data_IF_346989183265
#
_entry.id   IF_346989183265
#
_cell.length_a   1.000
_cell.length_b   1.000
_cell.length_c   1.000
_cell.angle_alpha   90.00
_cell.angle_beta   90.00
_cell.angle_gamma   90.00
#
_symmetry.space_group_name_H-M   'P 1'
#
loop_
_entity.id
_entity.type
_entity.pdbx_description
1 polymer ?
#
# COMPACT_ATOMS: atom_id res chain seq x y z
N UNK A 1 52.48 53.57 37.29
CA UNK A 1 51.37 54.14 36.07
C UNK A 1 52.35 53.56 34.88
N UNK A 2 51.40 52.85 34.10
CA UNK A 2 49.85 52.67 33.50
C UNK A 2 48.86 51.57 33.71
N UNK A 3 47.59 51.63 33.51
CA UNK A 3 46.74 51.01 33.43
C UNK A 3 46.94 50.34 32.78
N UNK A 4 46.04 48.89 32.71
CA UNK A 4 45.76 47.67 31.56
C UNK A 4 44.20 46.72 31.99
N UNK A 5 43.66 47.26 31.19
CA UNK A 5 41.98 46.42 31.59
C UNK A 5 41.83 45.54 31.45
N UNK A 6 40.59 45.37 31.80
CA UNK A 6 39.82 43.75 32.26
C UNK A 6 39.05 43.42 30.83
N UNK A 7 38.93 42.56 29.98
CA UNK A 7 38.08 41.75 29.27
C UNK A 7 38.70 40.78 28.64
N UNK A 8 38.40 39.33 28.69
CA UNK A 8 38.69 38.50 27.78
C UNK A 8 37.93 36.92 28.45
N UNK A 9 36.24 37.44 28.49
CA UNK A 9 35.28 36.27 28.17
C UNK A 9 35.63 35.48 27.50
N UNK A 10 35.73 34.23 27.62
CA UNK A 10 35.74 33.69 26.24
C UNK A 10 34.40 32.35 26.78
N UNK A 11 33.54 32.96 25.55
CA UNK A 11 32.37 32.23 25.42
C UNK A 11 32.83 30.77 24.30
N UNK A 12 32.79 29.82 24.98
CA UNK A 12 32.81 28.69 24.32
C UNK A 12 31.55 28.61 23.74
N UNK A 13 31.04 28.97 22.54
CA UNK A 13 29.79 28.62 21.87
C UNK A 13 30.18 26.52 21.71
N UNK A 14 29.10 26.03 22.28
CA UNK A 14 29.27 24.79 21.98
C UNK A 14 28.14 24.65 20.51
N UNK A 15 28.90 24.32 19.55
CA UNK A 15 28.47 24.49 17.95
C UNK A 15 27.82 22.95 18.28
N UNK A 16 26.35 22.99 18.27
CA UNK A 16 25.58 21.81 17.90
C UNK A 16 25.12 21.23 17.07
N UNK A 17 26.53 20.24 16.24
CA UNK A 17 26.41 19.72 15.39
C UNK A 17 24.98 19.07 15.14
N UNK A 18 23.60 20.14 14.31
CA UNK A 18 22.60 19.29 13.89
C UNK A 18 23.02 18.35 12.62
N UNK A 19 22.62 16.84 12.87
CA UNK A 19 23.04 15.97 12.52
C UNK A 19 21.86 16.21 11.41
N UNK A 20 22.10 16.03 9.82
CA UNK A 20 21.08 16.23 8.80
C UNK A 20 20.43 15.31 9.18
N UNK A 21 18.56 15.39 9.51
CA UNK A 21 17.95 14.39 9.63
C UNK A 21 17.63 13.27 8.26
N UNK A 22 18.56 12.26 8.54
CA UNK A 22 18.01 11.17 7.00
C UNK A 22 16.85 11.22 7.02
N UNK A 23 16.53 11.99 6.17
CA UNK A 23 15.77 11.59 5.09
C UNK A 23 15.50 10.00 4.38
N UNK A 24 15.01 9.60 4.96
CA UNK A 24 14.76 7.49 4.67
C UNK A 24 14.61 7.50 3.16
N UNK A 25 15.27 6.80 2.56
CA UNK A 25 14.59 6.46 1.28
C UNK A 25 13.17 6.02 1.72
N UNK A 26 12.55 5.72 0.81
CA UNK A 26 10.84 5.01 1.08
C UNK A 26 11.37 3.42 0.30
N UNK A 27 10.68 3.25 1.55
CA UNK A 27 10.64 1.28 1.66
C UNK A 27 10.69 0.71 0.38
N UNK A 28 10.99 -0.05 -0.05
CA UNK A 28 11.24 -0.94 -1.05
C UNK A 28 10.03 -1.91 -1.34
N UNK A 29 9.30 -2.32 -2.23
CA UNK A 29 7.97 -2.65 -2.44
C UNK A 29 8.52 -4.11 -1.63
N UNK A 30 9.11 -4.70 -1.69
CA UNK A 30 9.42 -6.06 -0.85
C UNK A 30 9.01 -5.68 0.99
N UNK A 31 9.86 -4.77 1.31
CA UNK A 31 9.54 -4.48 2.48
C UNK A 31 8.19 -3.91 2.81
N UNK A 32 7.88 -3.27 2.57
CA UNK A 32 6.25 -3.05 2.00
C UNK A 32 5.58 -4.51 2.13
N UNK A 33 5.75 -5.23 1.83
CA UNK A 33 4.77 -6.54 1.30
C UNK A 33 5.44 -7.36 2.98
N UNK A 34 6.71 -7.63 3.08
CA UNK A 34 7.32 -7.92 4.28
C UNK A 34 6.57 -7.33 5.93
N UNK A 35 6.53 -6.42 5.75
CA UNK A 35 5.70 -5.29 6.52
C UNK A 35 3.97 -5.69 6.93
N UNK A 36 3.38 -5.73 6.29
CA UNK A 36 2.13 -6.00 5.94
C UNK A 36 1.82 -7.75 6.04
N UNK A 37 2.60 -8.67 5.95
CA UNK A 37 2.89 -10.03 6.25
C UNK A 37 2.97 -10.10 8.02
N UNK A 38 3.54 -9.38 8.27
CA UNK A 38 3.86 -9.46 9.97
C UNK A 38 2.56 -8.28 10.65
N UNK A 39 2.12 -7.53 10.07
CA UNK A 39 0.43 -7.23 10.48
C UNK A 39 -0.58 -8.00 10.45
N UNK A 40 -0.78 -8.85 9.79
CA UNK A 40 -1.75 -9.79 9.10
C UNK A 40 -1.59 -11.14 10.17
N UNK A 41 -0.44 -11.10 10.63
CA UNK A 41 -0.39 -12.63 11.53
C UNK A 41 -0.97 -12.05 13.34
N UNK A 42 -1.63 -13.41 13.80
CA UNK A 42 -1.25 -14.65 13.50
C UNK A 42 -1.80 -15.31 12.46
N UNK A 43 -2.95 -14.88 11.93
CA UNK A 43 -4.03 -15.24 11.51
C UNK A 43 -3.67 -15.47 10.02
N UNK A 44 -2.89 -14.49 9.07
CA UNK A 44 -2.46 -14.82 7.82
C UNK A 44 -0.84 -14.60 7.61
N UNK A 45 -0.39 -15.54 6.67
CA UNK A 45 1.16 -15.45 6.03
C UNK A 45 1.24 -14.65 4.90
N UNK A 46 2.25 -13.92 5.01
CA UNK A 46 2.55 -13.56 3.46
C UNK A 46 3.76 -14.24 2.94
N UNK A 47 3.58 -14.66 1.85
CA UNK A 47 4.93 -15.17 1.58
C UNK A 47 5.40 -14.60 0.18
N UNK A 48 6.51 -14.48 -0.06
CA UNK A 48 7.15 -13.57 -1.51
C UNK A 48 7.28 -14.83 -2.48
N UNK A 49 6.75 -14.24 -3.82
CA UNK A 49 6.83 -15.02 -4.88
C UNK A 49 7.15 -14.58 -6.19
N UNK A 50 7.45 -13.32 -5.92
CA UNK A 50 8.66 -12.33 -7.49
C UNK A 50 8.49 -11.18 -6.56
N UNK A 51 9.60 -10.50 -6.98
CA UNK A 51 10.36 -9.49 -7.48
C UNK A 51 10.63 -9.00 -8.23
N UNK A 52 10.03 -8.29 -9.18
CA UNK A 52 10.64 -7.53 -10.41
C UNK A 52 11.28 -6.18 -9.72
N UNK A 53 12.69 -5.89 -10.37
CA UNK A 53 13.37 -4.26 -10.57
C UNK A 53 13.69 -3.78 -11.52
N UNK A 54 13.45 -2.84 -11.87
CA UNK A 54 13.45 -1.53 -13.38
C UNK A 54 12.58 -1.46 -13.65
N UNK A 55 12.76 -0.67 -15.02
CA UNK A 55 11.43 -0.09 -15.72
C UNK A 55 10.96 -1.34 -16.30
N UNK A 56 9.51 -1.50 -16.45
CA UNK A 56 8.45 -2.69 -16.80
C UNK A 56 7.32 -2.08 -16.97
N UNK A 57 6.47 -2.90 -17.31
CA UNK A 57 4.85 -2.34 -16.98
C UNK A 57 4.39 -3.73 -18.21
N UNK A 58 3.03 -3.38 -18.23
CA UNK A 58 1.88 -4.18 -18.64
C UNK A 58 1.32 -3.50 -19.04
N UNK A 59 -0.17 -3.90 -19.80
CA UNK A 59 -1.26 -3.51 -21.06
C UNK A 59 -2.49 -3.75 -19.77
N UNK A 60 -3.18 -2.74 -19.46
CA UNK A 60 -4.81 -3.06 -19.14
C UNK A 60 -5.96 -2.24 -20.43
N UNK A 61 -6.88 -2.96 -20.25
CA UNK A 61 -8.12 -2.43 -21.13
C UNK A 61 -9.20 -1.97 -19.92
N UNK A 62 -9.50 -0.75 -20.92
CA UNK A 62 -10.44 0.30 -19.47
C UNK A 62 -11.45 0.53 -20.64
N UNK A 63 -12.91 -0.22 -20.73
CA UNK A 63 -14.00 0.31 -21.86
C UNK A 63 -13.58 0.14 -23.21
N UNK A 64 -12.38 -1.10 -23.59
CA UNK A 64 -12.03 -0.93 -24.73
C UNK A 64 -10.39 -0.38 -25.33
N UNK A 65 -10.45 0.44 -24.41
CA UNK A 65 -9.47 1.02 -24.86
C UNK A 65 -8.30 0.52 -23.49
N UNK A 66 -7.01 0.44 -24.80
CA UNK A 66 -5.92 0.07 -24.23
C UNK A 66 -4.81 1.12 -23.36
N UNK A 67 -4.22 0.57 -22.14
CA UNK A 67 -3.02 1.92 -21.79
C UNK A 67 -2.41 0.98 -20.84
N UNK A 68 -0.98 1.87 -21.06
CA UNK A 68 0.32 0.93 -20.71
C UNK A 68 0.34 1.38 -18.96
N UNK A 69 0.87 0.25 -18.10
CA UNK A 69 1.10 0.92 -16.55
C UNK A 69 2.10 0.45 -16.39
N UNK A 70 3.21 1.56 -16.42
CA UNK A 70 4.55 1.79 -16.51
C UNK A 70 4.86 1.33 -14.61
N UNK A 71 5.91 0.46 -14.43
CA UNK A 71 6.48 0.34 -12.53
C UNK A 71 7.96 0.33 -12.88
N UNK A 72 8.54 0.71 -11.94
CA UNK A 72 9.80 0.89 -11.57
C UNK A 72 10.21 -0.40 -10.97
N UNK A 73 9.55 -0.48 -9.77
CA UNK A 73 9.58 -1.89 -8.96
C UNK A 73 8.03 -2.65 -8.90
N UNK A 74 8.25 -3.92 -8.85
CA UNK A 74 6.98 -4.63 -8.15
C UNK A 74 7.37 -5.92 -7.53
N UNK A 75 6.65 -6.31 -6.39
CA UNK A 75 7.09 -7.15 -5.35
C UNK A 75 5.19 -7.87 -5.64
N UNK A 76 5.70 -9.37 -5.45
CA UNK A 76 4.57 -10.34 -5.40
C UNK A 76 4.51 -11.21 -4.04
N UNK A 77 3.41 -11.38 -3.64
CA UNK A 77 3.26 -11.88 -2.60
C UNK A 77 2.05 -12.63 -2.40
N UNK A 78 2.11 -14.11 -1.95
CA UNK A 78 0.96 -14.88 -1.51
C UNK A 78 0.20 -14.66 -0.11
N UNK A 79 -0.78 -14.42 0.31
CA UNK A 79 -1.68 -14.01 1.29
C UNK A 79 -2.48 -15.65 1.89
N UNK A 80 -1.90 -16.16 2.57
CA UNK A 80 -2.49 -17.50 2.84
C UNK A 80 -3.16 -17.08 4.84
N UNK A 81 -3.85 -17.95 4.82
CA UNK A 81 -4.12 -18.45 6.38
C UNK A 81 -3.37 -19.30 6.72
N UNK A 82 -2.92 -18.83 7.95
CA UNK A 82 -1.36 -19.40 8.32
C UNK A 82 -1.68 -20.55 9.05
N UNK A 83 -2.99 -21.30 9.62
CA UNK A 83 -2.69 -22.66 9.82
C UNK A 83 -2.53 -24.00 8.73
N UNK A 84 -3.70 -23.55 7.71
CA UNK A 84 -4.07 -24.33 6.54
C UNK A 84 -3.09 -23.81 5.56
N UNK A 85 -2.19 -22.86 5.32
CA UNK A 85 -2.00 -22.72 4.26
C UNK A 85 -2.44 -21.94 2.68
N UNK A 86 -3.41 -22.08 2.72
CA UNK A 86 -4.83 -21.86 1.90
C UNK A 86 -4.54 -20.30 1.46
N UNK A 87 -4.05 -20.30 -0.15
CA UNK A 87 -3.44 -19.06 -0.42
C UNK A 87 -5.39 -18.26 -1.00
N UNK A 88 -5.50 -17.30 0.08
CA UNK A 88 -6.52 -16.12 -0.31
C UNK A 88 -6.58 -15.05 -1.09
N UNK A 89 -5.19 -14.31 -1.01
CA UNK A 89 -5.29 -13.58 -2.58
C UNK A 89 -3.75 -14.01 -2.80
N UNK A 90 -3.47 -13.08 -4.21
CA UNK A 90 -2.40 -12.66 -4.53
C UNK A 90 -2.12 -11.06 -4.41
N UNK A 91 -1.01 -10.39 -3.62
CA UNK A 91 -0.48 -9.04 -3.53
C UNK A 91 0.14 -9.07 -4.53
N UNK A 92 0.11 -7.82 -5.40
CA UNK A 92 1.25 -7.13 -6.18
C UNK A 92 1.42 -5.67 -5.46
N UNK A 93 2.39 -5.60 -4.97
CA UNK A 93 3.01 -3.85 -4.56
C UNK A 93 3.51 -3.64 -6.12
N UNK A 94 3.58 -2.23 -6.28
CA UNK A 94 3.71 -2.03 -7.69
C UNK A 94 4.26 -0.17 -7.24
N UNK A 95 5.31 0.01 -7.51
CA UNK A 95 5.86 1.59 -7.31
C UNK A 95 5.90 1.78 -9.40
N UNK A 96 5.12 2.87 -9.67
CA UNK A 96 5.33 3.53 -10.77
C UNK A 96 6.49 4.24 -10.60
N UNK A 97 7.02 4.88 -11.55
CA UNK A 97 7.42 6.15 -12.31
C UNK A 97 7.06 7.90 -11.21
N UNK A 98 7.40 8.80 -10.31
CA UNK A 98 6.87 9.19 -9.71
C UNK A 98 6.19 10.09 -10.32
N UNK A 99 6.33 10.75 -11.21
CA UNK A 99 5.79 11.72 -12.37
C UNK A 99 4.35 11.33 -13.09
N UNK A 100 4.15 9.68 -12.88
CA UNK A 100 3.42 9.10 -13.89
C UNK A 100 1.85 8.76 -12.44
N UNK A 101 2.29 8.89 -11.21
CA UNK A 101 1.84 8.31 -10.10
C UNK A 101 -0.01 8.46 -10.45
N UNK A 102 0.03 9.82 -10.86
CA UNK A 102 -1.51 10.13 -10.21
C UNK A 102 -2.41 10.08 -11.27
N UNK A 103 -1.71 9.72 -12.74
CA UNK A 103 -2.19 9.58 -13.82
C UNK A 103 -2.49 8.41 -14.07
N UNK A 104 -1.46 7.19 -13.61
CA UNK A 104 -1.77 5.34 -13.32
C UNK A 104 -2.71 5.46 -12.25
N UNK A 105 -2.73 6.44 -11.52
CA UNK A 105 -4.04 6.31 -10.33
C UNK A 105 -5.16 6.11 -10.80
N UNK A 106 -5.60 7.23 -11.56
CA UNK A 106 -6.32 7.83 -12.24
C UNK A 106 -6.93 6.47 -13.34
N UNK A 107 -6.00 5.83 -14.05
CA UNK A 107 -6.45 4.48 -14.87
C UNK A 107 -6.72 3.19 -14.22
N UNK A 108 -5.93 3.36 -13.01
CA UNK A 108 -6.36 1.89 -12.18
C UNK A 108 -7.75 2.20 -11.82
N UNK A 109 -8.28 3.18 -11.32
CA UNK A 109 -9.45 3.09 -10.45
C UNK A 109 -10.83 3.34 -11.66
N UNK A 110 -10.52 3.99 -13.05
CA UNK A 110 -10.82 3.77 -14.22
C UNK A 110 -11.39 2.33 -14.60
N UNK A 111 -10.43 1.59 -14.64
CA UNK A 111 -9.89 -0.20 -14.74
C UNK A 111 -10.87 -0.87 -13.86
N UNK A 112 -10.86 -0.49 -12.50
CA UNK A 112 -11.67 -1.46 -11.39
C UNK A 112 -12.97 -1.05 -11.71
N UNK A 113 -13.51 0.38 -11.72
CA UNK A 113 -15.02 0.75 -12.26
C UNK A 113 -15.56 -0.11 -13.43
N UNK A 114 -14.56 -0.04 -14.73
CA UNK A 114 -15.13 -0.94 -15.98
C UNK A 114 -15.20 -2.30 -15.52
N UNK A 115 -14.01 -2.91 -14.67
CA UNK A 115 -14.97 -4.09 -13.88
C UNK A 115 -15.88 -4.42 -13.67
N UNK A 116 -15.92 -3.37 -12.69
CA UNK A 116 -16.95 -3.53 -11.41
C UNK A 116 -18.37 -3.53 -12.32
N UNK A 117 -18.58 -2.67 -13.38
CA UNK A 117 -19.67 -2.28 -14.40
C UNK A 117 -20.00 -3.87 -14.89
N UNK A 118 -19.13 -4.29 -15.98
CA UNK A 118 -18.83 -5.47 -16.89
C UNK A 118 -19.85 -6.68 -15.89
N UNK A 119 -18.95 -6.88 -14.22
CA UNK A 119 -19.30 -7.76 -13.83
C UNK A 119 -20.61 -7.73 -12.85
N UNK A 120 -21.41 -6.55 -13.20
CA UNK A 120 -23.05 -5.78 -12.61
C UNK A 120 -22.57 -5.79 -10.78
N UNK A 121 -21.46 -5.60 -10.75
CA UNK A 121 -21.08 -5.39 -9.27
C UNK A 121 -20.68 -3.90 -9.08
N UNK A 122 -20.87 -3.31 -7.41
CA UNK A 122 -20.29 -2.00 -7.30
C UNK A 122 -19.41 -1.93 -6.62
N UNK A 123 -18.44 -1.12 -6.89
CA UNK A 123 -17.29 -1.10 -6.48
C UNK A 123 -17.44 -0.02 -5.34
N UNK A 124 -16.63 -0.43 -4.51
CA UNK A 124 -16.61 0.35 -2.87
C UNK A 124 -15.52 1.36 -2.84
N UNK A 125 -15.48 2.47 -2.14
CA UNK A 125 -14.35 3.29 -2.14
C UNK A 125 -14.51 3.35 -0.40
N UNK A 126 -13.04 3.45 0.78
CA UNK A 126 -12.52 3.91 1.89
C UNK A 126 -11.75 4.36 1.93
N UNK A 127 -11.81 5.71 2.53
CA UNK A 127 -10.43 6.13 2.63
C UNK A 127 -10.16 6.22 3.74
N UNK A 128 -8.88 5.23 4.25
CA UNK A 128 -7.86 5.01 5.10
C UNK A 128 -6.89 6.20 6.20
N UNK A 129 -6.30 5.88 7.00
CA UNK A 129 -5.18 6.42 7.99
C UNK A 129 -4.22 7.23 6.61
N UNK A 130 -3.69 8.65 6.75
CA UNK A 130 -2.58 8.74 5.77
C UNK A 130 -3.55 9.30 4.53
N UNK A 131 -4.25 9.33 4.57
CA UNK A 131 -5.25 9.81 2.63
C UNK A 131 -4.64 8.54 1.80
N UNK A 132 -4.63 6.96 2.23
CA UNK A 132 -4.72 6.02 1.81
C UNK A 132 -5.74 5.94 1.63
N UNK A 133 -5.92 5.46 -0.57
CA UNK A 133 -7.31 5.04 -0.87
C UNK A 133 -7.63 3.58 -0.55
N UNK A 134 -8.50 2.47 -0.57
CA UNK A 134 -8.93 1.32 -0.82
C UNK A 134 -10.12 1.19 -1.48
N UNK A 135 -10.13 0.86 -2.65
CA UNK A 135 -11.27 0.30 -3.85
C UNK A 135 -11.01 -1.42 -3.69
N UNK A 136 -12.46 -1.57 -3.73
CA UNK A 136 -12.67 -2.89 -3.24
C UNK A 136 -14.19 -2.94 -4.06
N UNK A 137 -13.74 -4.48 -5.18
CA UNK A 137 -15.05 -5.17 -5.25
C UNK A 137 -14.77 -6.33 -5.56
N UNK A 138 -16.88 -7.14 -5.04
CA UNK A 138 -16.34 -8.73 -4.82
C UNK A 138 -17.45 -9.31 -6.05
N UNK A 139 -17.45 -10.05 -6.54
CA UNK A 139 -18.15 -10.69 -7.88
C UNK A 139 -19.15 -11.18 -7.42
N UNK A 140 -20.29 -11.02 -7.74
CA UNK A 140 -22.17 -11.19 -7.52
C UNK A 140 -21.84 -12.97 -7.26
N UNK A 141 -21.27 -13.79 -8.54
CA UNK A 141 -20.92 -14.98 -8.84
C UNK A 141 -19.22 -15.62 -8.23
N UNK A 142 -19.15 -16.72 -7.49
CA UNK A 142 -18.00 -17.99 -7.36
C UNK A 142 -17.14 -18.10 -8.40
N UNK A 143 -17.29 -17.62 -9.79
CA UNK A 143 -16.87 -18.12 -10.83
C UNK A 143 -15.23 -17.59 -11.13
N UNK A 144 -14.55 -18.66 -11.89
CA UNK A 144 -13.23 -18.58 -12.26
C UNK A 144 -12.44 -19.03 -11.31
N UNK A 145 -11.50 -18.24 -11.05
CA UNK A 145 -10.02 -18.30 -10.33
C UNK A 145 -9.98 -17.16 -9.24
N UNK A 146 -10.51 -16.26 -9.47
CA UNK A 146 -11.00 -14.52 -9.09
C UNK A 146 -11.94 -14.31 -8.73
N UNK A 147 -12.66 -14.26 -7.65
CA UNK A 147 -13.85 -14.05 -6.96
C UNK A 147 -13.70 -11.80 -6.59
N UNK A 148 -12.76 -11.23 -6.65
CA UNK A 148 -13.00 -10.14 -6.46
C UNK A 148 -11.41 -9.57 -6.32
N UNK A 149 -11.46 -7.62 -6.38
CA UNK A 149 -10.14 -7.54 -6.40
C UNK A 149 -10.19 -6.08 -5.73
N UNK A 150 -9.18 -5.90 -4.70
CA UNK A 150 -8.91 -4.51 -3.79
C UNK A 150 -7.67 -3.88 -4.69
N UNK A 151 -7.78 -2.87 -4.17
CA UNK A 151 -6.49 -1.86 -4.46
C UNK A 151 -6.31 -0.46 -3.86
N UNK A 152 -5.13 -0.30 -2.91
CA UNK A 152 -4.76 -0.05 -2.58
C UNK A 152 -4.25 1.37 -3.24
N UNK A 153 -4.07 2.51 -3.20
CA UNK A 153 -3.41 3.87 -3.77
C UNK A 153 -2.97 4.54 -2.75
N UNK A 154 -1.63 4.68 -2.15
CA UNK A 154 -0.75 5.00 -1.22
C UNK A 154 -0.32 5.89 -1.87
N UNK A 155 -0.32 7.23 -1.93
CA UNK A 155 0.06 8.60 -2.69
C UNK A 155 1.09 9.41 -1.86
N UNK A 156 1.39 8.79 -0.52
CA UNK A 156 2.60 8.75 0.42
C UNK A 156 3.38 8.65 0.16
N UNK A 157 3.32 7.27 -0.08
CA UNK A 157 4.22 5.90 -0.71
C UNK A 157 4.61 5.89 -1.83
N UNK A 158 4.04 6.54 -2.59
CA UNK A 158 3.90 6.20 -3.78
C UNK A 158 3.83 5.11 -4.36
N UNK A 159 2.73 4.23 -4.07
CA UNK A 159 2.80 2.87 -4.75
C UNK A 159 1.18 2.20 -4.47
N UNK A 160 0.70 1.69 -5.44
CA UNK A 160 -0.41 0.70 -5.50
C UNK A 160 0.02 -0.98 -4.89
N UNK A 161 -0.48 -1.35 -4.66
CA UNK A 161 -1.13 -2.52 -3.94
C UNK A 161 -2.40 -2.79 -4.56
N UNK A 162 -2.42 -4.00 -5.41
CA UNK A 162 -3.56 -4.97 -6.02
C UNK A 162 -3.36 -6.27 -5.21
N UNK A 163 -4.57 -6.64 -4.59
CA UNK A 163 -5.10 -7.73 -3.82
C UNK A 163 -6.18 -8.78 -4.87
N UNK A 164 -5.69 -9.79 -5.17
CA UNK A 164 -6.72 -10.43 -6.41
C UNK A 164 -6.95 -11.69 -5.41
N UNK A 165 -8.54 -11.50 -4.90
CA UNK A 165 -8.91 -12.04 -4.20
C UNK A 165 -8.98 -13.68 -4.71
N UNK A 166 -9.12 -14.32 -4.04
CA UNK A 166 -8.91 -16.18 -4.96
C UNK A 166 -10.14 -16.52 -4.64
N UNK A 167 -10.83 -17.59 -5.46
CA UNK A 167 -11.72 -18.36 -5.31
C UNK A 167 -10.78 -19.45 -4.33
N UNK A 168 -11.80 -20.36 -2.89
CA UNK A 168 -11.29 -21.32 -2.19
C UNK A 168 -12.72 -22.27 -2.15
N UNK A 169 -12.25 -23.30 -2.14
CA UNK A 169 -13.50 -24.15 -1.78
C UNK A 169 -14.70 -23.81 -0.69
N UNK A 170 -14.03 -23.01 0.34
CA UNK A 170 -14.96 -22.88 1.43
C UNK A 170 -16.60 -21.87 1.53
N UNK A 171 -16.14 -20.94 0.39
CA UNK A 171 -16.74 -20.27 0.06
C UNK A 171 -18.11 -20.50 -0.85
N UNK A 172 -19.00 -20.46 -0.08
CA UNK A 172 -20.07 -21.30 -0.57
C UNK A 172 -20.99 -19.73 -1.13
N UNK A 173 -21.08 -18.86 -0.77
CA UNK A 173 -21.62 -17.38 -1.28
C UNK A 173 -20.67 -16.64 -1.33
N UNK A 174 -20.93 -15.08 -2.12
CA UNK A 174 -19.96 -13.76 -1.85
C UNK A 174 -20.20 -13.53 -1.07
N UNK A 175 -20.63 -13.60 0.13
CA UNK A 175 -20.82 -13.20 1.47
C UNK A 175 -19.44 -13.73 2.20
N UNK A 176 -19.28 -15.08 2.17
CA UNK A 176 -17.98 -15.78 2.98
C UNK A 176 -16.93 -14.37 2.35
N UNK A 177 -16.61 -14.46 0.86
CA UNK A 177 -15.71 -13.54 0.05
C UNK A 177 -15.28 -11.74 1.31
N UNK A 178 -16.70 -11.50 1.41
CA UNK A 178 -16.48 -10.06 1.84
C UNK A 178 -16.44 -10.10 3.22
N UNK A 179 -16.57 -11.08 3.53
CA UNK A 179 -16.17 -11.32 5.65
C UNK A 179 -14.61 -11.69 5.77
N UNK A 180 -14.30 -12.74 4.64
CA UNK A 180 -12.62 -13.01 4.57
C UNK A 180 -11.97 -11.77 4.85
N UNK A 181 -12.48 -10.75 3.45
CA UNK A 181 -11.48 -9.34 2.70
C UNK A 181 -11.51 -8.73 4.22
N UNK A 182 -12.75 -8.31 5.17
CA UNK A 182 -12.93 -7.92 6.39
C UNK A 182 -11.96 -7.95 7.53
N UNK A 183 -11.97 -9.51 7.13
CA UNK A 183 -11.00 -9.96 8.57
C UNK A 183 -9.80 -9.62 8.02
N UNK A 184 -9.37 -9.98 7.07
CA UNK A 184 -7.88 -9.88 6.40
C UNK A 184 -7.60 -8.15 6.71
N UNK A 185 -8.52 -7.45 6.40
CA UNK A 185 -8.63 -5.28 6.74
C UNK A 185 -8.25 -5.66 8.26
N UNK A 186 -9.43 -5.91 8.66
CA UNK A 186 -9.50 -6.21 9.81
C UNK A 186 -7.63 -6.20 10.92
N UNK A 187 -6.92 -6.63 10.34
CA UNK A 187 -6.11 -7.27 10.93
C UNK A 187 -4.80 -6.42 10.06
N UNK A 188 -5.01 -6.37 8.85
CA UNK A 188 -3.92 -5.78 8.17
C UNK A 188 -3.94 -3.89 8.45
N UNK A 189 -4.79 -3.48 8.37
CA UNK A 189 -4.90 -1.50 8.66
C UNK A 189 -4.88 -0.96 9.64
N UNK A 190 -4.61 -1.32 11.01
CA UNK A 190 -4.19 -1.15 12.10
C UNK A 190 -2.48 -0.75 11.97
N UNK A 191 -1.82 -1.72 11.49
CA UNK A 191 -0.81 -1.85 11.69
C UNK A 191 0.51 -1.29 10.46
N UNK A 192 -0.49 -1.37 9.22
CA UNK A 192 0.28 -0.98 7.77
C UNK A 192 0.25 0.54 7.34
N UNK A 193 -1.34 0.75 8.14
CA UNK A 193 -1.87 2.20 7.97
C UNK A 193 -1.99 3.13 9.36
N UNK A 194 -1.38 2.92 10.37
CA UNK A 194 -1.46 3.66 11.52
C UNK A 194 -2.23 5.33 10.82
N UNK A 195 -3.10 5.04 12.39
CA UNK A 195 -3.79 7.18 12.33
C UNK A 195 -2.26 7.85 12.57
N UNK A 196 -2.01 8.82 11.89
CA UNK A 196 -1.23 9.83 11.84
C UNK A 196 -1.90 10.68 13.11
N UNK A 197 -1.71 10.52 13.93
CA UNK A 197 -1.83 11.37 15.21
C UNK A 197 -1.38 12.85 14.84
N UNK A 198 -2.73 13.94 15.10
CA UNK A 198 -2.56 14.85 14.36
C UNK A 198 -1.40 15.72 15.40
N UNK A 199 -0.29 16.16 14.47
CA UNK A 199 0.76 16.89 15.54
C UNK A 199 0.21 18.05 16.28
N UNK A 200 0.40 17.89 17.54
CA UNK A 200 0.47 18.73 18.26
C UNK A 200 0.73 20.23 17.81
N UNK A 201 -0.35 21.15 17.09
CA UNK A 201 0.12 22.62 16.74
C UNK A 201 0.67 23.10 17.94
N UNK A 202 2.08 23.27 18.39
CA UNK A 202 2.32 23.92 19.38
C UNK A 202 1.99 25.92 18.70
N UNK A 203 0.87 26.40 19.18
CA UNK A 203 0.53 27.96 19.29
C UNK A 203 1.18 28.14 19.94
N UNK A 204 2.55 28.97 19.20
CA UNK A 204 3.64 29.96 19.76
C UNK A 204 2.60 31.53 19.19
#
# INVERSE_FOLDING_TARGET
MPTLSPSLLRLFSTALLAFPAYAGAAPATDGIGWQWGECARPQFTAVMVALDKGFGGYAIEVAGEGYWIAMTERATFVLQVADTREAIARIKISRPPVAEFDEQAGWRERWLQDVAARSAVTMERRMLAGGVELLSMTKGTLAGKFVGVSLIVDRQRKIFAELDWRRIERYASPADVSEMQETVWRQLLPCAFPAVEPALVKRN
#
